data_IF_739704555873
#
_entry.id   IF_739704555873
#
_cell.length_a   1.000
_cell.length_b   1.000
_cell.length_c   1.000
_cell.angle_alpha   90.00
_cell.angle_beta   90.00
_cell.angle_gamma   90.00
#
_symmetry.space_group_name_H-M   'P 1'
#
loop_
_entity.id
_entity.type
_entity.pdbx_description
1 polymer ?
#
# COMPACT_ATOMS: atom_id res chain seq x y z
N UNK A 1 7.12 -17.76 33.71
CA UNK A 1 8.03 -16.39 33.34
C UNK A 1 7.14 -15.61 32.36
N UNK A 2 7.20 -14.18 32.75
CA UNK A 2 6.50 -13.73 31.28
C UNK A 2 7.39 -13.75 30.04
N UNK A 3 7.22 -13.66 29.40
CA UNK A 3 7.83 -13.39 27.57
C UNK A 3 7.78 -11.90 28.01
N UNK A 4 9.09 -11.65 28.13
CA UNK A 4 9.01 -9.97 28.06
C UNK A 4 8.42 -9.80 26.12
N UNK A 5 7.52 -9.39 26.19
CA UNK A 5 7.11 -8.88 24.82
C UNK A 5 8.17 -8.30 24.01
N UNK A 6 8.88 -8.75 23.19
CA UNK A 6 9.71 -7.78 21.98
C UNK A 6 9.10 -6.10 22.06
N UNK A 7 9.65 -5.14 21.69
CA UNK A 7 9.00 -3.79 21.69
C UNK A 7 9.10 -4.26 20.48
N UNK A 8 7.88 -3.90 19.60
CA UNK A 8 7.26 -3.46 18.06
C UNK A 8 8.66 -2.93 17.47
N UNK A 9 9.08 -3.70 16.52
CA UNK A 9 9.76 -3.58 15.16
C UNK A 9 9.26 -2.18 14.67
N UNK A 10 10.05 -1.73 14.21
CA UNK A 10 9.82 -0.53 12.26
C UNK A 10 10.86 -1.33 11.76
N UNK A 11 9.80 -1.61 10.28
CA UNK A 11 10.46 -1.55 9.66
C UNK A 11 10.17 -0.24 8.18
N UNK A 12 10.87 -0.19 6.87
CA UNK A 12 10.60 0.72 6.43
C UNK A 12 10.28 -0.11 5.14
N UNK A 13 9.40 0.16 4.58
CA UNK A 13 8.70 -0.47 3.08
C UNK A 13 8.81 0.73 1.76
N UNK A 14 9.97 0.23 1.00
CA UNK A 14 9.69 0.74 -0.22
C UNK A 14 9.66 -0.07 -1.26
N UNK A 15 8.47 0.19 -2.47
CA UNK A 15 8.01 -0.32 -4.04
C UNK A 15 7.30 -0.07 -4.67
N UNK A 16 7.02 -0.63 -6.13
CA UNK A 16 6.31 -0.27 -6.78
C UNK A 16 5.00 -1.09 -6.10
N UNK A 17 3.89 -0.14 -6.15
CA UNK A 17 2.30 -1.26 -5.80
C UNK A 17 1.74 -0.41 -6.81
N UNK A 18 0.04 -1.52 -6.96
CA UNK A 18 -1.32 -0.90 -7.35
C UNK A 18 -2.02 -0.68 -6.21
N UNK A 19 -2.48 0.98 -7.09
CA UNK A 19 -3.86 1.24 -6.03
C UNK A 19 -4.93 0.88 -6.23
N UNK A 20 -5.87 0.59 -5.27
CA UNK A 20 -7.50 0.32 -5.65
C UNK A 20 -7.65 0.46 -4.56
N UNK A 21 -9.17 1.22 -4.24
CA UNK A 21 -9.91 1.12 -3.43
C UNK A 21 -9.58 2.38 -2.55
N UNK A 22 -9.44 3.93 -3.53
CA UNK A 22 -8.85 5.20 -3.11
C UNK A 22 -10.00 5.79 -2.24
N UNK A 23 -10.11 5.91 -0.98
CA UNK A 23 -11.00 6.69 -0.68
C UNK A 23 -10.05 8.06 0.24
N UNK A 24 -10.71 9.04 -0.18
CA UNK A 24 -10.72 10.17 1.15
C UNK A 24 -11.76 10.34 2.32
N UNK A 25 -11.07 9.99 3.33
CA UNK A 25 -12.59 10.16 4.23
C UNK A 25 -12.49 11.07 4.91
N UNK A 26 -13.88 11.43 5.06
CA UNK A 26 -14.36 13.38 5.56
C UNK A 26 -13.32 13.26 7.22
N UNK A 27 -12.14 13.96 6.84
CA UNK A 27 -11.34 14.37 7.62
C UNK A 27 -11.45 15.70 7.79
N UNK A 28 -11.10 16.65 8.93
CA UNK A 28 -11.51 18.33 9.09
C UNK A 28 -10.39 19.04 8.27
N UNK A 29 -9.39 17.76 7.98
CA UNK A 29 -8.06 18.26 7.50
C UNK A 29 -8.32 18.00 5.74
N UNK A 30 -9.12 17.30 4.74
CA UNK A 30 -9.24 16.79 3.75
C UNK A 30 -7.80 16.08 3.06
N UNK A 31 -7.20 15.91 3.37
CA UNK A 31 -5.66 15.28 3.22
C UNK A 31 -5.39 13.95 3.10
N UNK A 32 -6.13 13.47 3.95
CA UNK A 32 -5.46 11.89 3.95
C UNK A 32 -6.36 11.23 3.24
N UNK A 33 -5.58 10.12 2.51
CA UNK A 33 -5.97 9.35 1.19
C UNK A 33 -5.82 8.04 2.18
N UNK A 34 -6.90 6.75 2.35
CA UNK A 34 -6.63 5.75 2.07
C UNK A 34 -6.85 5.14 0.97
N UNK A 35 -5.90 4.33 0.98
CA UNK A 35 -6.35 2.88 0.00
C UNK A 35 -5.94 1.44 -0.11
N UNK A 36 -5.74 0.48 -0.73
CA UNK A 36 -4.70 -0.84 -1.12
C UNK A 36 -4.03 -0.73 -2.08
N UNK A 37 -3.27 -1.15 -1.68
CA UNK A 37 -1.58 -1.34 -2.67
C UNK A 37 -1.26 -2.61 -2.49
N UNK A 38 -1.00 -3.36 -3.65
CA UNK A 38 -0.60 -4.66 -3.60
C UNK A 38 0.57 -4.67 -4.37
N UNK A 39 1.63 -5.09 -3.54
CA UNK A 39 2.97 -5.30 -3.73
C UNK A 39 3.25 -6.28 -4.75
N UNK A 40 3.94 -6.23 -5.80
CA UNK A 40 4.13 -8.20 -5.93
C UNK A 40 5.68 -8.32 -5.39
N UNK A 41 5.77 -9.75 -4.80
CA UNK A 41 6.61 -10.27 -4.32
C UNK A 41 7.38 -11.21 -4.86
N UNK A 42 6.79 -11.69 -6.42
CA UNK A 42 7.52 -12.93 -7.27
C UNK A 42 6.83 -13.32 -7.83
N UNK A 43 7.04 -14.68 -8.77
CA UNK A 43 6.23 -14.81 -9.82
C UNK A 43 6.74 -16.50 -8.60
N UNK A 44 5.27 -17.22 -9.33
CA UNK A 44 5.36 -18.53 -8.82
C UNK A 44 4.41 -19.54 -9.42
N UNK A 45 4.84 -20.55 -10.41
CA UNK A 45 3.94 -21.54 -11.33
C UNK A 45 3.10 -20.94 -12.84
N UNK A 46 3.65 -19.21 -12.96
CA UNK A 46 2.78 -18.46 -13.47
C UNK A 46 2.39 -17.43 -12.98
N UNK A 47 2.18 -17.13 -11.78
CA UNK A 47 1.19 -16.50 -11.41
C UNK A 47 1.91 -15.47 -10.58
N UNK A 48 1.33 -14.44 -10.74
CA UNK A 48 2.09 -12.97 -9.78
C UNK A 48 1.99 -12.77 -8.39
N UNK A 49 2.74 -13.46 -7.48
CA UNK A 49 2.32 -13.62 -5.99
C UNK A 49 2.59 -11.90 -5.66
N UNK A 50 1.60 -11.52 -4.61
CA UNK A 50 1.26 -9.85 -4.36
C UNK A 50 1.38 -9.70 -2.71
N UNK A 51 1.69 -9.28 -1.89
CA UNK A 51 0.86 -8.97 -0.41
C UNK A 51 0.09 -7.87 -0.48
N UNK A 52 -0.83 -7.61 -0.11
CA UNK A 52 -1.98 -6.84 0.11
C UNK A 52 -1.81 -5.64 1.57
N UNK A 53 -1.31 -4.38 1.35
CA UNK A 53 -1.57 -3.29 2.09
C UNK A 53 -2.26 -2.51 2.19
N UNK A 54 -3.16 -1.88 3.30
CA UNK A 54 -3.37 -0.67 3.68
C UNK A 54 -2.67 0.53 3.71
N UNK A 55 -3.02 1.43 3.14
CA UNK A 55 -2.02 2.66 3.05
C UNK A 55 -2.84 3.86 3.56
N UNK A 56 -1.79 4.36 4.36
CA UNK A 56 -2.41 6.03 4.82
C UNK A 56 -1.43 6.80 4.35
N UNK A 57 -1.73 7.94 2.91
CA UNK A 57 -1.17 9.25 3.34
C UNK A 57 -1.49 10.21 3.36
N UNK A 58 -0.76 11.26 3.77
CA UNK A 58 -1.29 12.87 3.80
C UNK A 58 -1.06 13.38 2.29
N UNK A 59 -1.97 13.58 1.75
CA UNK A 59 -1.80 14.39 0.01
C UNK A 59 -1.24 15.98 0.52
N UNK A 60 -0.67 16.16 -0.35
CA UNK A 60 -0.74 17.47 -0.28
C UNK A 60 -1.77 17.88 -1.41
N UNK A 61 -2.43 19.71 -1.37
CA UNK A 61 -3.71 20.07 -1.96
C UNK A 61 -3.14 20.11 -3.07
N UNK A 62 -2.08 20.69 -3.76
CA UNK A 62 -1.51 21.17 -4.99
C UNK A 62 -1.27 19.35 -6.23
N UNK A 63 -1.36 18.50 -5.35
CA UNK A 63 -0.80 17.37 -6.38
C UNK A 63 -2.33 16.94 -6.42
N UNK A 64 -2.14 15.70 -7.74
CA UNK A 64 -3.60 15.32 -8.07
C UNK A 64 -3.73 13.91 -7.33
N UNK A 65 -4.76 13.44 -6.92
CA UNK A 65 -5.26 12.70 -6.14
C UNK A 65 -5.00 11.14 -7.13
N UNK A 66 -4.24 10.00 -6.06
CA UNK A 66 -3.94 8.96 -6.97
C UNK A 66 -5.63 8.44 -7.45
N UNK A 67 -5.27 7.97 -9.09
CA UNK A 67 -6.04 7.10 -9.62
C UNK A 67 -6.08 5.84 -9.68
N UNK A 68 -7.20 5.16 -9.58
CA UNK A 68 -7.44 3.49 -9.26
C UNK A 68 -6.67 2.79 -10.63
N UNK A 69 -6.01 1.88 -10.06
CA UNK A 69 -5.78 1.00 -11.26
C UNK A 69 -4.34 1.33 -12.10
N UNK A 70 -3.66 2.22 -10.86
CA UNK A 70 -2.13 3.19 -11.36
C UNK A 70 -1.68 2.46 -11.20
N UNK A 71 -0.26 2.26 -10.95
CA UNK A 71 1.28 1.72 -10.39
C UNK A 71 1.73 3.32 -9.59
N UNK A 72 1.85 2.64 -8.32
CA UNK A 72 2.23 4.12 -7.86
C UNK A 72 3.94 4.01 -7.22
N UNK A 73 5.78 4.19 -6.76
CA UNK A 73 5.79 4.11 -6.16
C UNK A 73 5.92 4.54 -4.52
N UNK A 74 5.77 3.73 -3.64
CA UNK A 74 5.28 3.82 -2.26
C UNK A 74 6.49 3.66 -1.53
N UNK A 75 7.03 4.57 -0.54
CA UNK A 75 7.85 4.37 0.58
C UNK A 75 7.21 5.14 2.07
N UNK A 76 7.11 3.82 2.79
CA UNK A 76 6.83 4.00 4.12
C UNK A 76 7.18 3.38 5.04
N UNK A 77 6.34 3.41 6.26
CA UNK A 77 6.72 3.02 7.75
C UNK A 77 5.50 1.78 7.97
N UNK A 78 6.02 0.39 8.07
CA UNK A 78 5.28 -0.51 8.29
C UNK A 78 4.14 -0.38 9.32
N UNK A 79 3.54 -0.52 9.86
CA UNK A 79 2.60 -0.08 10.77
C UNK A 79 1.98 -1.85 11.06
N UNK A 80 1.21 -1.91 12.33
CA UNK A 80 0.70 -3.36 12.64
C UNK A 80 -1.03 -2.91 12.38
N UNK A 81 -1.51 -3.61 11.75
CA UNK A 81 -3.10 -3.49 11.83
C UNK A 81 -4.15 -3.77 13.07
N UNK A 82 -4.39 -3.07 13.79
CA UNK A 82 -5.19 -3.13 14.93
C UNK A 82 -6.72 -3.79 14.44
N UNK A 83 -7.43 -4.03 15.42
CA UNK A 83 -8.65 -4.30 15.84
C UNK A 83 -9.94 -3.23 15.15
N UNK A 84 -9.90 -1.99 15.75
CA UNK A 84 -10.16 -0.94 15.55
C UNK A 84 -9.67 0.20 14.04
N UNK A 85 -8.49 -0.79 13.18
CA UNK A 85 -8.13 -0.08 12.09
C UNK A 85 -9.22 0.24 11.04
N UNK A 86 -9.86 1.53 10.72
CA UNK A 86 -10.41 1.40 9.73
C UNK A 86 -10.17 0.82 8.53
N UNK A 87 -11.52 0.10 7.18
CA UNK A 87 -11.03 -0.18 6.55
C UNK A 87 -11.80 0.40 5.23
N UNK A 88 -11.62 0.46 4.25
CA UNK A 88 -12.89 0.65 3.06
C UNK A 88 -13.61 -0.61 3.19
N UNK A 89 -15.18 -0.19 3.07
CA UNK A 89 -16.68 -0.49 3.13
C UNK A 89 -16.35 -2.21 3.00
N UNK A 90 -15.57 -2.41 1.64
CA UNK A 90 -15.78 -4.03 0.94
C UNK A 90 -14.67 -4.76 1.20
N UNK A 91 -13.83 -3.97 2.35
CA UNK A 91 -12.33 -4.63 2.30
C UNK A 91 -12.64 -5.62 3.83
N UNK A 92 -12.45 -7.10 3.85
CA UNK A 92 -12.14 -7.68 5.19
C UNK A 92 -10.80 -7.34 5.78
N UNK A 93 -10.47 -7.22 6.61
CA UNK A 93 -9.06 -7.34 7.28
C UNK A 93 -8.31 -8.67 7.26
N UNK A 94 -9.18 -9.95 6.72
CA UNK A 94 -8.07 -11.15 6.43
C UNK A 94 -7.01 -10.68 5.02
N UNK A 95 -7.87 -9.96 3.99
CA UNK A 95 -7.25 -9.53 2.97
C UNK A 95 -6.09 -8.83 2.95
N UNK A 96 -5.64 -8.12 4.37
CA UNK A 96 -4.57 -7.60 4.67
C UNK A 96 -3.34 -7.39 5.57
N UNK A 97 -2.37 -7.66 4.49
CA UNK A 97 -1.39 -8.75 5.05
C UNK A 97 -1.07 -7.52 6.40
N UNK A 98 -0.74 -6.04 6.16
CA UNK A 98 -0.10 -5.15 6.48
C UNK A 98 -0.42 -4.07 6.56
N UNK A 99 -0.22 -2.23 7.38
CA UNK A 99 -0.66 -1.23 7.14
C UNK A 99 0.55 -0.69 6.96
N UNK A 100 0.62 0.38 5.80
CA UNK A 100 1.79 1.35 5.64
C UNK A 100 1.27 3.08 5.86
N UNK A 101 2.31 3.17 6.72
CA UNK A 101 1.83 4.96 7.02
C UNK A 101 2.84 5.72 5.92
N UNK A 102 2.73 5.97 4.80
CA UNK A 102 3.18 6.35 3.22
C UNK A 102 3.41 7.74 3.40
N UNK A 103 4.91 7.62 3.40
CA UNK A 103 5.66 9.50 3.02
C UNK A 103 5.34 10.09 1.56
N UNK A 104 5.95 8.73 0.98
CA UNK A 104 5.76 8.96 -0.49
C UNK A 104 4.86 8.31 -1.68
N UNK A 105 4.05 8.70 -1.92
CA UNK A 105 3.38 8.28 -3.45
C UNK A 105 3.57 8.87 -4.50
N UNK A 106 4.32 8.33 -6.00
CA UNK A 106 4.14 9.02 -6.76
C UNK A 106 4.12 8.16 -8.15
N UNK A 107 3.51 8.55 -9.05
CA UNK A 107 2.96 8.09 -9.95
C UNK A 107 4.03 6.98 -10.93
N UNK A 108 4.20 5.93 -10.59
CA UNK A 108 4.95 5.63 -11.82
C UNK A 108 5.08 5.11 -12.79
N UNK A 109 5.49 6.12 -14.02
CA UNK A 109 5.54 5.47 -15.51
C UNK A 109 6.40 4.34 -15.67
N UNK A 110 5.89 3.19 -15.55
CA UNK A 110 6.58 1.93 -15.83
C UNK A 110 6.55 1.93 -17.64
N UNK A 111 7.38 2.27 -17.69
CA UNK A 111 7.54 1.35 -19.12
C UNK A 111 8.25 0.51 -19.08
N UNK A 112 6.79 -0.38 -19.31
CA UNK A 112 6.75 -1.99 -19.55
C UNK A 112 7.77 -1.85 -20.99
N UNK A 113 8.99 -1.92 -21.09
CA UNK A 113 9.83 -2.26 -21.53
C UNK A 113 9.65 -4.04 -22.32
N UNK A 114 8.50 -4.36 -22.47
CA UNK A 114 8.05 -5.48 -23.26
C UNK A 114 9.26 -5.53 -24.12
N UNK A 115 10.29 -5.73 -23.81
CA UNK A 115 11.48 -6.90 -24.74
C UNK A 115 10.96 -7.98 -24.79
N UNK A 116 10.68 -8.62 -25.96
CA UNK A 116 9.73 -10.04 -26.43
C UNK A 116 10.75 -10.65 -26.36
N UNK A 117 11.31 -11.46 -25.14
CA UNK A 117 11.77 -13.19 -24.87
C UNK A 117 11.65 -14.36 -25.70
N UNK A 118 12.18 -13.62 -26.92
CA UNK A 118 12.09 -14.59 -27.94
C UNK A 118 13.37 -15.55 -27.92
N UNK A 119 12.88 -17.27 -27.23
CA UNK A 119 13.79 -18.12 -27.06
C UNK A 119 14.30 -18.39 -28.41
#
# INVERSE_FOLDING_TARGET
MSMAQAPPGSAIISGHALLFHIEQPYSKNNRLIRAIAEFPIGYEDGILQAVTSLIHYYHDSDEPVPAEGVCYYICGKLAAIHPKTDLPDDIERSMVDFQIDAFVVSKSVLYLNLSPFFF
#
